data_IF_950650457409
#
_entry.id   IF_950650457409
#
_cell.length_a   1.000
_cell.length_b   1.000
_cell.length_c   1.000
_cell.angle_alpha   90.00
_cell.angle_beta   90.00
_cell.angle_gamma   90.00
#
_symmetry.space_group_name_H-M   'P 1'
#
loop_
_entity.id
_entity.type
_entity.pdbx_description
1 polymer ?
#
# COMPACT_ATOMS: atom_id res chain seq x y z
N UNK A 1 22.02 46.12 38.95
CA UNK A 1 22.47 45.20 37.77
C UNK A 1 21.47 43.92 37.62
N UNK A 2 20.95 43.25 38.35
CA UNK A 2 20.68 41.72 38.49
C UNK A 2 18.83 41.80 37.69
N UNK A 3 18.02 42.67 38.13
CA UNK A 3 16.60 43.07 38.20
C UNK A 3 16.13 43.38 36.64
N UNK A 4 17.39 43.85 36.23
CA UNK A 4 17.17 44.56 34.11
C UNK A 4 17.27 43.42 33.38
N UNK A 5 18.36 42.68 33.75
CA UNK A 5 18.63 41.37 32.91
C UNK A 5 17.32 40.66 32.97
N UNK A 6 16.73 40.66 34.17
CA UNK A 6 15.81 39.63 33.75
C UNK A 6 14.50 39.71 32.95
N UNK A 7 14.38 41.11 33.45
CA UNK A 7 13.26 41.94 32.29
C UNK A 7 13.27 41.83 30.80
N UNK A 8 14.80 42.23 30.22
CA UNK A 8 15.30 41.74 28.89
C UNK A 8 15.39 40.07 28.14
N UNK A 9 15.79 39.47 28.96
CA UNK A 9 15.61 37.96 28.87
C UNK A 9 14.13 37.48 28.90
N UNK A 10 13.78 38.09 29.52
CA UNK A 10 11.67 37.52 29.29
C UNK A 10 11.22 38.14 28.31
N UNK A 11 11.52 39.85 27.76
CA UNK A 11 10.99 40.53 26.69
C UNK A 11 11.86 39.65 25.45
N UNK A 12 12.98 39.33 25.40
CA UNK A 12 13.32 38.71 24.12
C UNK A 12 12.82 37.00 24.21
N UNK A 13 12.69 36.40 24.92
CA UNK A 13 11.70 35.10 25.07
C UNK A 13 10.32 35.16 24.55
N UNK A 14 9.70 36.81 24.81
CA UNK A 14 8.36 37.02 24.53
C UNK A 14 8.24 36.95 22.82
N UNK A 15 9.32 38.22 22.65
CA UNK A 15 9.70 38.57 21.06
C UNK A 15 9.92 37.37 20.00
N UNK A 16 10.55 36.15 20.62
CA UNK A 16 10.78 35.11 19.94
C UNK A 16 9.57 33.79 19.73
N UNK A 17 8.88 34.30 21.19
CA UNK A 17 7.36 33.64 21.52
C UNK A 17 6.44 34.32 19.98
N UNK A 18 6.16 35.21 19.73
CA UNK A 18 5.53 36.08 19.04
C UNK A 18 5.98 36.18 17.75
N UNK A 19 7.16 35.30 17.29
CA UNK A 19 7.87 35.37 16.14
C UNK A 19 7.21 34.13 15.53
N UNK A 20 8.14 32.92 16.46
CA UNK A 20 8.13 31.47 16.31
C UNK A 20 7.29 30.82 16.56
N UNK A 21 6.55 31.09 17.80
CA UNK A 21 5.31 30.48 18.38
C UNK A 21 4.19 30.13 17.48
N UNK A 22 3.75 31.05 17.16
CA UNK A 22 2.29 30.94 16.30
C UNK A 22 2.82 29.59 15.37
N UNK A 23 3.64 29.30 14.24
CA UNK A 23 4.50 28.56 13.97
C UNK A 23 4.95 27.83 14.35
N UNK A 24 4.90 27.40 15.27
CA UNK A 24 5.66 26.12 16.26
C UNK A 24 4.15 25.72 16.65
N UNK A 25 3.43 26.61 16.68
CA UNK A 25 1.74 26.16 17.06
C UNK A 25 0.73 25.64 15.98
N UNK A 26 1.11 26.35 14.83
CA UNK A 26 0.94 25.80 13.63
C UNK A 26 1.09 24.29 12.73
N UNK A 27 2.33 24.24 13.37
CA UNK A 27 3.29 23.21 13.20
C UNK A 27 2.60 21.56 14.58
N UNK A 28 2.35 21.80 15.49
CA UNK A 28 2.21 20.98 16.81
C UNK A 28 0.41 20.75 16.28
N UNK A 29 -0.23 21.77 15.95
CA UNK A 29 -1.94 22.04 15.46
C UNK A 29 -2.22 21.79 13.93
N UNK A 30 -1.40 21.16 13.48
CA UNK A 30 -1.80 20.68 11.80
C UNK A 30 -2.76 19.74 12.15
N UNK A 31 -3.77 20.23 11.97
CA UNK A 31 -5.44 19.81 12.03
C UNK A 31 -5.55 18.65 10.93
N UNK A 32 -5.41 17.42 11.38
CA UNK A 32 -5.91 16.27 10.24
C UNK A 32 -7.00 17.05 9.33
N UNK A 33 -6.28 17.43 8.16
CA UNK A 33 -7.40 18.00 7.34
C UNK A 33 -7.93 16.60 6.54
N UNK A 34 -8.80 16.01 7.24
CA UNK A 34 -9.65 14.41 6.56
C UNK A 34 -10.82 15.35 7.21
N UNK A 35 -11.84 14.94 5.95
CA UNK A 35 -13.29 14.86 7.07
C UNK A 35 -13.61 13.59 7.32
N UNK A 36 -14.65 13.27 8.16
CA UNK A 36 -15.15 12.27 8.88
C UNK A 36 -16.75 12.04 8.33
N UNK A 37 -16.68 10.33 7.38
CA UNK A 37 -17.29 10.50 6.53
C UNK A 37 -17.84 11.39 5.64
N UNK A 38 -18.24 10.45 4.54
CA UNK A 38 -18.53 11.30 3.01
C UNK A 38 -19.25 12.24 3.13
N UNK A 39 -19.42 13.34 2.54
CA UNK A 39 -20.35 14.45 2.13
C UNK A 39 -21.53 14.12 2.41
N UNK A 40 -22.78 15.24 2.43
CA UNK A 40 -24.03 14.60 1.49
C UNK A 40 -24.62 15.34 0.58
N UNK A 41 -24.60 14.14 -0.20
CA UNK A 41 -24.42 14.38 -1.86
C UNK A 41 -23.56 13.51 -2.69
N UNK A 42 -22.31 12.77 -2.53
CA UNK A 42 -21.73 12.06 -2.78
C UNK A 42 -22.27 10.59 -2.96
N UNK A 43 -22.34 10.55 -3.83
CA UNK A 43 -22.89 8.88 -4.78
C UNK A 43 -22.29 7.95 -5.37
N UNK A 44 -21.19 7.67 -3.96
CA UNK A 44 -19.93 6.58 -4.34
C UNK A 44 -20.98 5.27 -3.84
N UNK A 45 -20.27 4.22 -5.39
CA UNK A 45 -21.09 2.64 -5.06
C UNK A 45 -20.11 1.72 -4.85
N UNK A 46 -20.64 0.92 -4.31
CA UNK A 46 -19.76 -0.40 -3.99
C UNK A 46 -19.23 -0.37 -2.61
N UNK A 47 -18.22 -1.28 -2.45
CA UNK A 47 -17.35 -1.63 -1.36
C UNK A 47 -16.20 -1.76 -1.41
N UNK A 48 -15.45 -1.21 -0.30
CA UNK A 48 -13.95 -1.46 -0.07
C UNK A 48 -13.94 -2.59 0.65
N UNK A 49 -12.86 -3.31 0.22
CA UNK A 49 -12.35 -4.42 1.29
C UNK A 49 -10.98 -4.42 1.52
N UNK A 50 -10.44 -4.70 2.58
CA UNK A 50 -9.20 -4.29 3.52
C UNK A 50 -8.67 -5.59 4.41
N UNK A 51 -7.59 -6.00 4.39
CA UNK A 51 -7.10 -6.87 5.25
C UNK A 51 -6.80 -6.44 7.06
N UNK A 52 -6.86 -7.11 7.73
CA UNK A 52 -6.28 -6.54 9.42
C UNK A 52 -5.51 -7.59 9.65
N UNK A 53 -4.66 -8.44 9.00
CA UNK A 53 -4.06 -9.29 9.80
C UNK A 53 -4.73 -10.52 9.92
N UNK A 54 -4.65 -10.84 11.65
CA UNK A 54 -5.50 -11.98 12.39
C UNK A 54 -6.74 -11.66 12.34
N UNK A 55 -7.06 -9.90 12.14
CA UNK A 55 -8.86 -10.06 11.99
C UNK A 55 -9.23 -10.38 10.60
N UNK A 56 -8.82 -11.21 9.76
CA UNK A 56 -9.53 -11.36 8.17
C UNK A 56 -9.57 -10.09 7.31
N UNK A 57 -10.73 -10.45 6.68
CA UNK A 57 -10.80 -8.93 5.40
C UNK A 57 -12.50 -8.19 6.00
N UNK A 58 -12.13 -7.62 6.33
CA UNK A 58 -12.58 -6.23 6.51
C UNK A 58 -13.78 -5.61 5.21
N UNK A 59 -15.03 -5.09 5.33
CA UNK A 59 -15.84 -4.16 4.87
C UNK A 59 -16.43 -2.59 4.82
N UNK A 60 -16.22 -1.95 4.12
CA UNK A 60 -17.34 -0.62 4.17
C UNK A 60 -17.66 -0.51 2.59
N UNK A 61 -19.25 -0.40 3.41
CA UNK A 61 -20.07 -0.06 2.56
C UNK A 61 -20.54 1.06 1.93
N UNK A 62 -20.71 1.46 0.66
CA UNK A 62 -20.69 3.28 0.28
C UNK A 62 -21.63 3.10 0.46
N UNK A 63 -22.34 4.21 0.18
CA UNK A 63 -21.52 5.38 0.97
C UNK A 63 -22.14 5.41 2.66
N UNK A 64 -23.02 4.53 3.07
CA UNK A 64 -23.47 4.22 4.23
C UNK A 64 -22.06 4.81 5.50
N UNK A 65 -20.82 4.36 5.02
CA UNK A 65 -19.73 4.17 5.79
C UNK A 65 -20.55 2.59 7.17
N UNK A 66 -20.70 1.53 6.38
CA UNK A 66 -20.86 0.69 7.53
C UNK A 66 -20.18 -0.29 6.97
N UNK A 67 -19.06 -0.31 8.27
CA UNK A 67 -18.19 -1.57 8.73
C UNK A 67 -19.12 -2.82 8.99
N UNK A 68 -18.00 -3.85 8.02
CA UNK A 68 -18.54 -5.20 8.46
C UNK A 68 -17.40 -6.13 8.46
N UNK A 69 -17.03 -7.18 9.07
CA UNK A 69 -16.19 -8.35 8.41
C UNK A 69 -16.89 -8.91 7.61
N UNK A 70 -16.04 -8.98 6.33
CA UNK A 70 -16.32 -9.65 5.49
C UNK A 70 -16.18 -11.21 5.60
N UNK A 71 -14.72 -11.60 5.74
CA UNK A 71 -13.99 -12.69 6.13
C UNK A 71 -13.20 -13.01 7.24
N UNK A 72 -13.51 -14.10 8.24
CA UNK A 72 -12.88 -14.13 9.48
C UNK A 72 -11.78 -15.36 8.91
N UNK A 73 -10.32 -15.47 8.77
CA UNK A 73 -9.74 -16.97 8.83
C UNK A 73 -9.93 -17.77 10.05
N UNK A 74 -9.81 -19.28 9.82
CA UNK A 74 -9.58 -20.06 10.98
C UNK A 74 -8.61 -19.18 11.62
N UNK A 75 -8.93 -20.00 12.76
CA UNK A 75 -8.22 -19.00 14.25
C UNK A 75 -6.38 -19.36 13.93
N UNK A 76 -5.76 -17.96 13.95
CA UNK A 76 -4.30 -18.06 14.02
C UNK A 76 -3.87 -17.79 12.42
N UNK A 77 -5.14 -17.58 11.66
CA UNK A 77 -4.50 -17.77 9.81
C UNK A 77 -4.25 -16.11 9.64
N UNK A 78 -3.61 -15.45 8.76
CA UNK A 78 -3.05 -14.24 8.43
C UNK A 78 -3.34 -14.22 6.99
N UNK A 79 -4.20 -12.89 7.31
CA UNK A 79 -4.48 -12.27 5.89
C UNK A 79 -3.41 -11.04 5.43
N UNK A 80 -2.66 -10.88 3.99
CA UNK A 80 -1.57 -9.95 3.90
C UNK A 80 -1.60 -9.54 2.84
N UNK A 81 -2.88 -9.99 1.87
CA UNK A 81 -3.74 -8.89 0.55
C UNK A 81 -4.62 -9.33 -0.01
N UNK A 82 -4.89 -8.25 -0.85
CA UNK A 82 -6.63 -8.49 -1.64
C UNK A 82 -6.66 -8.02 -2.79
N UNK A 83 -7.48 -8.36 -3.50
CA UNK A 83 -7.86 -8.03 -4.85
C UNK A 83 -8.61 -8.33 -5.65
N UNK A 84 -9.60 -7.23 -5.75
CA UNK A 84 -10.95 -7.58 -6.92
C UNK A 84 -10.60 -7.65 -8.03
N UNK A 85 -11.33 -8.61 -8.95
CA UNK A 85 -10.93 -8.75 -10.22
C UNK A 85 -12.41 -7.52 -10.78
N UNK A 86 -11.46 -7.47 -12.09
CA UNK A 86 -11.95 -5.91 -12.54
C UNK A 86 -13.83 -5.82 -13.00
N UNK A 87 -14.75 -7.07 -12.66
CA UNK A 87 -15.73 -7.34 -12.50
C UNK A 87 -16.32 -7.25 -11.34
N UNK A 88 -15.46 -7.47 -10.03
CA UNK A 88 -15.79 -7.49 -8.68
C UNK A 88 -16.36 -8.42 -8.07
N UNK A 89 -16.32 -9.69 -8.89
CA UNK A 89 -17.41 -10.83 -8.70
C UNK A 89 -15.79 -11.89 -8.24
N UNK A 90 -14.61 -11.62 -7.81
CA UNK A 90 -13.65 -12.45 -7.63
C UNK A 90 -12.70 -11.85 -6.64
N UNK A 91 -12.47 -12.60 -5.53
CA UNK A 91 -10.91 -11.71 -4.65
C UNK A 91 -9.82 -12.73 -5.30
N UNK A 92 -8.70 -12.29 -5.31
CA UNK A 92 -7.33 -13.11 -5.08
C UNK A 92 -6.71 -12.34 -3.78
N UNK A 93 -6.68 -13.94 -2.95
CA UNK A 93 -6.07 -13.54 -1.01
C UNK A 93 -5.22 -14.27 -0.88
N UNK A 94 -4.01 -13.04 -0.56
CA UNK A 94 -2.58 -13.78 -0.22
C UNK A 94 -3.02 -14.08 1.63
N UNK A 95 -2.96 -15.12 1.77
CA UNK A 95 -3.28 -15.94 3.33
C UNK A 95 -2.37 -16.73 3.45
N UNK A 96 -2.18 -16.40 4.87
CA UNK A 96 -1.28 -17.75 5.77
C UNK A 96 -2.18 -18.74 6.31
N UNK A 97 -2.35 -19.98 6.20
CA UNK A 97 -3.15 -20.87 6.89
C UNK A 97 -2.47 -20.81 8.22
N UNK A 98 -2.78 -21.29 9.24
CA UNK A 98 -2.74 -21.24 10.93
C UNK A 98 -1.57 -22.49 10.42
N UNK A 99 -0.63 -21.91 11.61
CA UNK A 99 0.75 -22.75 11.62
C UNK A 99 0.51 -23.84 11.88
N UNK A 100 1.06 -25.37 11.51
CA UNK A 100 0.69 -26.84 12.38
C UNK A 100 1.29 -26.67 13.82
N UNK A 101 2.77 -26.26 14.01
CA UNK A 101 2.94 -25.43 15.58
C UNK A 101 3.81 -24.03 15.41
N UNK A 102 3.64 -23.40 16.58
CA UNK A 102 4.39 -22.13 16.88
C UNK A 102 3.22 -20.99 16.32
N UNK A 103 4.24 -19.96 16.10
CA UNK A 103 2.90 -19.18 15.55
C UNK A 103 3.14 -18.91 14.11
N UNK A 104 2.21 -18.60 13.28
CA UNK A 104 1.83 -18.05 11.82
C UNK A 104 2.81 -17.18 11.44
N UNK A 105 3.48 -17.73 10.73
CA UNK A 105 5.40 -16.88 9.81
C UNK A 105 4.93 -15.85 9.20
N UNK A 106 3.61 -15.41 8.68
CA UNK A 106 3.34 -14.61 7.14
C UNK A 106 3.76 -15.15 5.86
N UNK A 107 4.29 -16.54 5.94
CA UNK A 107 4.06 -17.14 4.53
C UNK A 107 3.31 -17.51 4.08
N UNK A 108 2.47 -16.82 3.03
CA UNK A 108 1.45 -16.66 2.36
C UNK A 108 0.72 -18.06 1.44
N UNK A 109 -0.01 -18.63 1.43
CA UNK A 109 -0.31 -19.13 0.08
C UNK A 109 -1.28 -18.28 -0.96
N UNK A 110 -1.65 -18.49 -2.01
CA UNK A 110 -2.79 -17.89 -2.65
C UNK A 110 -4.13 -18.43 -3.05
N UNK A 111 -4.87 -17.62 -2.39
CA UNK A 111 -6.26 -18.36 -2.88
C UNK A 111 -7.39 -17.35 -3.55
N UNK A 112 -7.91 -17.88 -4.39
CA UNK A 112 -9.77 -17.29 -5.14
C UNK A 112 -10.89 -17.98 -3.66
N UNK A 113 -11.70 -16.19 -3.98
CA UNK A 113 -12.67 -16.11 -3.73
C UNK A 113 -13.82 -15.64 -4.25
N UNK A 114 -15.29 -15.92 -4.00
CA UNK A 114 -16.12 -15.27 -4.74
C UNK A 114 -16.31 -13.93 -3.64
N UNK A 115 -16.85 -12.85 -4.02
CA UNK A 115 -17.11 -11.62 -3.63
C UNK A 115 -18.37 -11.63 -2.95
N UNK A 116 -19.04 -11.84 -3.03
CA UNK A 116 -20.63 -11.95 -2.61
C UNK A 116 -20.80 -12.77 -0.96
N UNK A 117 -20.01 -14.09 -1.21
CA UNK A 117 -20.03 -14.90 -0.02
C UNK A 117 -18.15 -15.38 0.27
N UNK A 118 -17.82 -15.39 1.03
CA UNK A 118 -16.45 -15.60 0.92
C UNK A 118 -16.26 -17.14 1.16
N UNK A 119 -15.59 -17.58 0.33
CA UNK A 119 -15.22 -18.68 -0.24
C UNK A 119 -13.99 -19.44 -0.91
N UNK A 120 -12.46 -19.27 0.16
CA UNK A 120 -11.52 -18.95 -0.21
C UNK A 120 -10.91 -20.42 -0.07
N UNK A 121 -10.51 -20.76 -1.45
CA UNK A 121 -9.91 -21.70 -2.52
C UNK A 121 -8.62 -21.99 -2.13
N UNK A 122 -7.77 -22.63 -2.34
CA UNK A 122 -6.42 -22.26 -2.86
C UNK A 122 -6.19 -22.78 -3.98
N UNK A 123 -5.85 -21.27 -4.79
CA UNK A 123 -5.08 -21.52 -6.07
C UNK A 123 -3.68 -21.59 -6.45
N UNK A 124 -2.78 -21.30 -5.77
CA UNK A 124 -1.32 -21.43 -5.49
C UNK A 124 -1.17 -21.85 -3.95
N UNK A 125 -0.68 -22.84 -4.00
CA UNK A 125 0.12 -23.62 -2.62
C UNK A 125 1.63 -23.41 -2.47
N UNK A 126 2.50 -22.85 -1.33
CA UNK A 126 4.04 -23.16 -1.17
C UNK A 126 4.34 -24.42 -1.10
N UNK A 127 5.60 -24.47 -2.11
CA UNK A 127 6.00 -26.23 -1.83
C UNK A 127 7.21 -26.32 -1.09
N UNK A 128 7.69 -25.22 -0.48
CA UNK A 128 9.10 -25.12 0.50
C UNK A 128 8.34 -24.13 2.01
N UNK A 129 9.39 -24.25 2.82
CA UNK A 129 9.10 -23.30 3.99
C UNK A 129 9.67 -22.04 3.44
N UNK A 130 8.91 -21.28 4.24
CA UNK A 130 9.39 -19.60 3.71
C UNK A 130 9.30 -19.00 2.41
N UNK A 131 8.14 -19.89 1.51
CA UNK A 131 7.89 -19.32 0.21
C UNK A 131 6.64 -18.34 1.07
N UNK A 132 6.10 -18.10 -0.22
CA UNK A 132 5.03 -16.44 -0.42
C UNK A 132 4.85 -16.10 -1.58
N UNK A 133 3.29 -15.99 -1.67
CA UNK A 133 2.84 -15.83 -2.80
C UNK A 133 1.88 -14.12 -2.31
N UNK A 134 2.55 -12.80 -2.51
CA UNK A 134 2.26 -11.45 -2.27
C UNK A 134 1.39 -10.81 -3.09
N UNK A 135 0.91 -9.29 -2.54
CA UNK A 135 0.48 -8.31 -3.47
C UNK A 135 -0.47 -8.94 -4.86
N UNK A 136 -1.84 -9.56 -4.25
CA UNK A 136 -2.04 -10.13 -6.02
C UNK A 136 -2.48 -8.96 -6.66
N UNK A 137 -3.04 -8.78 -7.87
CA UNK A 137 -3.52 -7.70 -8.58
C UNK A 137 -4.24 -8.54 -9.81
N UNK A 138 -5.05 -8.06 -10.70
CA UNK A 138 -5.95 -8.16 -11.56
C UNK A 138 -5.37 -7.58 -13.08
N UNK A 139 -5.19 -8.05 -14.06
CA UNK A 139 -5.28 -7.39 -15.27
C UNK A 139 -6.35 -6.65 -15.63
N UNK A 140 -6.06 -5.59 -16.42
CA UNK A 140 -7.64 -4.45 -16.89
C UNK A 140 -8.80 -5.02 -17.70
N UNK A 141 -7.83 -6.57 -18.20
CA UNK A 141 -9.25 -7.37 -19.30
C UNK A 141 -9.51 -8.88 -18.14
N UNK A 142 -9.24 -8.89 -17.17
CA UNK A 142 -9.68 -9.61 -16.34
C UNK A 142 -9.34 -11.01 -16.31
N UNK A 143 -8.33 -11.25 -17.37
CA UNK A 143 -7.75 -12.33 -17.47
C UNK A 143 -6.94 -13.56 -16.75
N UNK A 144 -5.80 -12.70 -16.41
CA UNK A 144 -4.87 -12.77 -15.79
C UNK A 144 -4.81 -12.45 -14.10
N UNK A 145 -4.08 -13.08 -13.70
CA UNK A 145 -3.81 -13.17 -12.25
C UNK A 145 -2.24 -12.48 -11.90
N UNK A 146 -2.27 -11.45 -11.24
CA UNK A 146 -0.47 -11.32 -11.26
C UNK A 146 -0.43 -11.54 -9.44
N UNK A 147 1.09 -11.77 -9.26
CA UNK A 147 1.70 -11.65 -7.68
C UNK A 147 2.72 -11.56 -7.94
N UNK A 148 3.46 -10.84 -6.26
CA UNK A 148 4.50 -11.28 -6.29
C UNK A 148 4.95 -12.44 -5.38
N UNK A 149 5.91 -13.52 -5.88
CA UNK A 149 6.47 -14.39 -5.73
C UNK A 149 8.01 -14.38 -5.03
N UNK A 150 7.68 -14.60 -3.69
CA UNK A 150 8.86 -14.91 -2.71
C UNK A 150 9.33 -16.16 -2.51
N UNK A 151 10.22 -16.62 -3.20
CA UNK A 151 11.05 -17.90 -2.81
C UNK A 151 12.45 -18.32 -2.46
N UNK A 152 12.82 -19.11 -1.35
CA UNK A 152 13.94 -19.11 -0.32
C UNK A 152 15.01 -19.76 -1.79
N UNK A 153 16.54 -19.04 -1.77
CA UNK A 153 17.37 -19.60 -2.03
C UNK A 153 18.19 -20.28 -1.20
N UNK A 154 18.07 -21.88 -1.68
CA UNK A 154 18.40 -22.43 -0.56
C UNK A 154 19.38 -23.34 -1.07
N UNK A 155 20.70 -23.49 -0.35
CA UNK A 155 21.70 -24.41 -0.61
C UNK A 155 21.70 -25.62 -0.16
N UNK A 156 23.02 -26.57 -0.85
CA UNK A 156 22.96 -27.86 -0.33
C UNK A 156 21.99 -28.38 0.18
N UNK A 157 22.57 -27.74 2.21
CA UNK A 157 22.07 -28.23 3.38
C UNK A 157 20.71 -27.61 3.38
N UNK A 158 20.24 -27.18 2.73
CA UNK A 158 18.99 -26.80 2.67
C UNK A 158 18.72 -25.37 3.44
N UNK A 159 19.61 -24.98 3.84
CA UNK A 159 19.50 -23.53 5.09
C UNK A 159 19.61 -22.48 3.68
N UNK A 160 18.90 -21.30 3.95
CA UNK A 160 18.68 -20.07 2.97
C UNK A 160 19.90 -19.37 3.12
N UNK A 161 20.13 -18.70 1.82
CA UNK A 161 21.26 -18.18 1.01
C UNK A 161 20.95 -16.98 0.70
N UNK A 162 19.44 -16.76 0.45
CA UNK A 162 18.93 -15.49 -0.46
C UNK A 162 17.87 -15.54 -0.23
N UNK A 163 16.66 -14.60 -1.26
CA UNK A 163 15.11 -14.51 -1.78
C UNK A 163 15.74 -13.96 -3.15
N UNK A 164 14.81 -14.76 -3.53
CA UNK A 164 14.09 -14.15 -5.17
C UNK A 164 12.73 -13.99 -5.08
N UNK A 165 13.21 -12.92 -6.02
CA UNK A 165 11.71 -12.18 -6.13
C UNK A 165 11.02 -11.82 -7.25
N UNK A 166 10.24 -12.78 -7.95
CA UNK A 166 9.36 -12.27 -9.31
C UNK A 166 8.08 -11.98 -9.34
N UNK A 167 7.90 -11.20 -10.00
CA UNK A 167 6.06 -11.05 -10.43
C UNK A 167 5.80 -12.24 -11.47
N UNK A 168 4.47 -12.99 -11.06
CA UNK A 168 4.48 -13.60 -12.05
C UNK A 168 3.02 -13.50 -12.25
N UNK A 169 2.57 -14.32 -12.76
CA UNK A 169 0.98 -14.54 -13.75
C UNK A 169 0.10 -15.91 -13.82
N UNK A 170 -0.96 -16.06 -13.74
CA UNK A 170 -1.66 -17.27 -13.63
C UNK A 170 -3.46 -16.66 -14.27
N UNK A 171 -3.76 -17.59 -15.67
CA UNK A 171 -4.84 -17.43 -15.25
C UNK A 171 -5.99 -18.46 -14.74
N UNK A 172 -6.79 -17.17 -13.87
CA UNK A 172 -7.45 -18.26 -12.88
C UNK A 172 -8.49 -19.24 -13.29
N UNK A 173 -7.99 -20.11 -12.85
CA UNK A 173 -9.14 -21.34 -13.73
C UNK A 173 -8.58 -22.05 -14.99
N UNK A 174 -7.24 -21.99 -15.29
CA UNK A 174 -6.30 -22.72 -15.97
C UNK A 174 -5.25 -23.60 -14.78
N UNK A 175 -5.15 -25.17 -14.92
CA UNK A 175 -3.62 -25.57 -14.17
C UNK A 175 -2.87 -26.01 -14.91
N UNK A 176 -2.82 -24.83 -15.30
CA UNK A 176 -1.01 -24.52 -16.06
C UNK A 176 0.33 -23.90 -15.13
N UNK A 177 1.09 -24.01 -15.26
CA UNK A 177 2.44 -23.36 -14.85
C UNK A 177 1.94 -21.99 -14.87
N UNK A 178 2.10 -21.07 -13.15
CA UNK A 178 2.56 -19.63 -13.73
C UNK A 178 3.60 -19.81 -14.86
N UNK A 179 3.64 -18.02 -14.94
CA UNK A 179 4.33 -17.25 -16.12
C UNK A 179 5.24 -16.32 -15.02
N UNK A 180 6.51 -16.62 -15.49
CA UNK A 180 7.54 -15.68 -14.65
C UNK A 180 7.63 -14.03 -15.51
N UNK A 181 6.72 -13.21 -15.36
CA UNK A 181 6.60 -11.50 -16.11
C UNK A 181 8.40 -11.02 -15.78
N UNK A 182 8.04 -10.71 -14.55
CA UNK A 182 9.15 -9.54 -13.87
C UNK A 182 10.27 -10.87 -12.91
N UNK A 183 12.06 -10.66 -13.25
CA UNK A 183 12.49 -11.33 -12.29
C UNK A 183 13.62 -9.68 -11.07
N UNK A 184 13.73 -10.09 -10.38
CA UNK A 184 14.03 -9.23 -9.41
C UNK A 184 12.84 -8.03 -8.83
N UNK A 185 11.89 -8.39 -8.54
CA UNK A 185 10.84 -7.21 -8.46
C UNK A 185 9.98 -7.52 -7.43
N UNK A 186 8.72 -6.81 -7.25
CA UNK A 186 7.77 -7.33 -6.34
C UNK A 186 6.68 -5.99 -6.68
N UNK A 187 5.53 -6.26 -6.36
CA UNK A 187 4.35 -5.00 -5.54
C UNK A 187 4.02 -4.28 -7.00
N UNK A 188 3.76 -5.24 -8.17
CA UNK A 188 3.70 -4.62 -9.46
C UNK A 188 1.83 -4.08 -9.47
N UNK A 189 1.93 -3.58 -10.56
CA UNK A 189 0.56 -3.03 -11.35
C UNK A 189 0.78 -2.79 -12.20
N UNK A 190 -0.22 -3.11 -13.21
CA UNK A 190 -0.54 -2.61 -14.93
C UNK A 190 -1.31 -1.13 -15.01
N UNK A 191 -0.99 -0.75 -16.20
CA UNK A 191 -1.97 0.75 -16.87
C UNK A 191 -3.16 0.16 -17.22
N UNK A 192 -3.71 0.97 -17.19
CA UNK A 192 -5.28 0.90 -17.34
C UNK A 192 -5.63 0.17 -18.83
N UNK A 193 -4.74 0.26 -19.81
CA UNK A 193 -4.48 0.10 -21.26
C UNK A 193 -4.13 -1.49 -21.24
N UNK A 194 -3.20 -1.94 -20.00
CA UNK A 194 -2.41 -3.44 -20.17
C UNK A 194 -0.91 -3.37 -20.89
N UNK A 195 -0.64 -2.10 -21.49
CA UNK A 195 0.37 -2.05 -21.61
C UNK A 195 1.66 -1.64 -21.52
N UNK A 196 1.55 -1.36 -19.86
CA UNK A 196 2.47 -0.73 -19.25
C UNK A 196 2.53 -1.72 -17.85
N UNK A 197 3.52 -1.44 -16.89
CA UNK A 197 3.73 -2.18 -15.66
C UNK A 197 4.49 -1.38 -15.07
N UNK A 198 4.07 -1.02 -13.73
CA UNK A 198 5.12 -0.34 -12.52
C UNK A 198 5.19 -1.36 -11.83
N UNK A 199 6.36 -1.33 -11.11
CA UNK A 199 6.72 -2.43 -9.92
C UNK A 199 8.32 -1.74 -9.31
N UNK A 200 8.23 -2.45 -8.27
CA UNK A 200 9.38 -2.39 -7.29
C UNK A 200 10.20 -2.91 -7.52
N UNK A 201 11.19 -2.70 -8.30
CA UNK A 201 12.68 -3.17 -8.79
C UNK A 201 13.47 -3.25 -7.49
N UNK A 202 13.80 -4.23 -7.22
CA UNK A 202 14.89 -4.91 -6.08
C UNK A 202 15.70 -5.25 -6.27
N UNK A 203 17.08 -4.75 -5.53
CA UNK A 203 18.62 -5.31 -5.75
C UNK A 203 19.21 -6.30 -4.58
N UNK A 204 19.19 -7.60 -4.92
CA UNK A 204 19.18 -8.59 -3.94
C UNK A 204 20.64 -8.37 -3.19
N UNK A 205 21.48 -7.65 -3.53
CA UNK A 205 22.41 -7.29 -3.08
C UNK A 205 22.84 -6.23 -2.13
N UNK A 206 21.94 -4.45 -2.50
CA UNK A 206 21.44 -3.71 -1.96
C UNK A 206 20.52 -3.65 -0.83
N UNK A 207 19.42 -4.75 -1.27
CA UNK A 207 18.44 -4.67 -0.81
C UNK A 207 17.59 -3.35 -0.99
N UNK A 208 18.16 -2.53 -1.96
CA UNK A 208 17.13 -1.41 -2.10
C UNK A 208 16.13 -1.66 -3.05
N UNK A 209 14.85 -0.46 -3.38
CA UNK A 209 13.89 -0.57 -4.58
C UNK A 209 14.11 0.58 -4.65
N UNK A 210 13.61 0.73 -6.43
CA UNK A 210 13.14 1.81 -7.30
C UNK A 210 12.41 1.42 -7.87
N UNK A 211 11.52 2.80 -7.68
CA UNK A 211 9.80 2.83 -8.71
C UNK A 211 10.24 2.94 -9.89
N UNK A 212 9.88 1.22 -11.30
CA UNK A 212 10.85 1.36 -12.47
C UNK A 212 9.11 1.43 -12.83
N UNK A 213 9.06 1.85 -14.05
CA UNK A 213 7.87 2.07 -15.30
C UNK A 213 8.98 1.21 -16.38
N UNK A 214 7.91 0.21 -17.27
CA UNK A 214 8.52 -0.57 -18.42
C UNK A 214 7.05 -0.94 -19.37
N UNK A 215 7.39 -1.08 -20.41
CA UNK A 215 6.13 -2.21 -21.35
C UNK A 215 6.38 -3.37 -20.95
N UNK A 216 5.02 -3.97 -20.94
CA UNK A 216 4.96 -5.19 -20.71
C UNK A 216 6.01 -6.18 -21.14
N UNK A 217 6.31 -6.02 -21.93
CA UNK A 217 7.57 -7.31 -22.79
C UNK A 217 8.97 -6.67 -22.10
N UNK A 218 8.67 -6.16 -21.53
CA UNK A 218 10.39 -5.28 -20.48
C UNK A 218 11.19 -4.29 -21.21
N UNK A 219 10.78 -4.28 -22.12
CA UNK A 219 10.90 -2.94 -23.23
C UNK A 219 10.73 -1.61 -22.57
N UNK A 220 11.37 -0.40 -23.09
CA UNK A 220 11.23 0.90 -22.43
C UNK A 220 11.12 1.46 -20.55
N UNK A 221 12.11 0.50 -20.09
CA UNK A 221 12.29 0.53 -18.68
C UNK A 221 12.71 1.66 -18.38
N UNK A 222 12.44 2.40 -17.35
CA UNK A 222 12.77 3.55 -17.03
C UNK A 222 12.80 3.77 -14.96
N UNK A 223 13.74 4.84 -14.70
CA UNK A 223 13.38 4.50 -12.92
C UNK A 223 12.59 6.13 -13.22
N UNK A 224 11.27 5.33 -12.32
CA UNK A 224 10.49 7.26 -11.67
C UNK A 224 11.21 7.87 -10.73
N UNK A 225 11.19 6.86 -9.63
CA UNK A 225 11.97 6.60 -8.32
C UNK A 225 12.91 6.24 -7.83
N UNK A 226 14.45 6.60 -8.03
CA UNK A 226 15.92 5.83 -8.11
C UNK A 226 16.00 5.91 -6.60
N UNK A 227 16.59 4.55 -6.39
CA UNK A 227 17.01 3.94 -5.30
C UNK A 227 17.34 5.21 -4.07
N UNK A 228 17.32 4.91 -3.32
CA UNK A 228 18.14 5.76 -1.85
C UNK A 228 17.32 7.52 -1.95
N UNK A 229 16.00 7.50 -2.97
CA UNK A 229 15.42 8.96 -2.52
C UNK A 229 14.63 8.83 -1.33
N UNK A 230 13.80 7.93 -1.52
CA UNK A 230 13.52 7.18 0.11
C UNK A 230 13.49 6.23 0.69
N UNK A 231 13.28 6.54 1.94
CA UNK A 231 13.80 4.70 2.99
C UNK A 231 13.15 4.21 2.47
N UNK A 232 11.24 3.73 2.45
CA UNK A 232 11.33 2.70 1.56
C UNK A 232 10.18 3.80 0.95
N UNK A 233 9.28 2.40 -0.37
CA UNK A 233 8.31 2.45 -0.96
C UNK A 233 7.38 1.30 -1.30
N UNK A 234 6.60 1.57 -1.06
CA UNK A 234 4.95 0.41 -1.53
C UNK A 234 3.80 0.70 -2.68
N UNK A 235 3.18 -0.22 -2.96
CA UNK A 235 2.51 -0.16 -3.98
C UNK A 235 1.99 0.39 -4.53
N UNK A 236 3.04 0.56 -5.57
CA UNK A 236 2.08 1.52 -6.52
C UNK A 236 1.28 1.17 -7.53
N UNK A 237 0.57 2.26 -7.74
CA UNK A 237 -0.53 2.18 -8.50
C UNK A 237 -0.53 3.00 -10.21
N UNK A 238 -1.09 2.66 -10.95
CA UNK A 238 -1.41 3.39 -12.40
C UNK A 238 -2.64 4.18 -11.54
N UNK A 239 -2.75 5.69 -11.90
CA UNK A 239 -3.77 6.56 -11.73
C UNK A 239 -4.61 6.27 -13.45
N UNK A 240 -5.59 6.86 -13.84
CA UNK A 240 -6.09 5.98 -15.07
C UNK A 240 -5.67 7.45 -16.43
N UNK A 241 -5.16 8.24 -16.14
CA UNK A 241 -4.43 9.10 -16.85
C UNK A 241 -3.19 8.55 -17.31
N UNK A 242 -2.43 7.42 -16.34
CA UNK A 242 -1.45 7.08 -16.49
C UNK A 242 -0.50 7.27 -16.02
N UNK A 243 -0.16 8.52 -15.00
CA UNK A 243 0.14 8.64 -14.07
C UNK A 243 0.61 7.42 -12.84
N UNK A 244 1.29 7.73 -11.72
CA UNK A 244 1.48 6.72 -10.58
C UNK A 244 1.37 7.43 -9.19
N UNK A 245 0.81 6.65 -8.74
CA UNK A 245 0.78 6.69 -7.22
C UNK A 245 1.11 5.91 -6.43
N UNK A 246 2.08 6.27 -5.43
CA UNK A 246 2.71 5.19 -4.60
C UNK A 246 3.54 5.63 -3.25
N UNK A 247 3.21 4.91 -2.51
CA UNK A 247 3.82 5.30 -1.03
C UNK A 247 4.92 5.21 -0.55
N UNK A 248 5.17 6.15 0.00
CA UNK A 248 6.71 6.38 0.52
C UNK A 248 7.24 6.93 1.90
N UNK A 249 7.75 6.75 2.28
CA UNK A 249 8.39 7.20 3.78
C UNK A 249 9.89 7.70 3.90
N UNK A 250 10.11 8.67 4.69
CA UNK A 250 11.34 9.56 4.71
C UNK A 250 12.45 9.50 3.59
N UNK A 251 11.89 10.73 3.38
CA UNK A 251 11.95 11.49 2.34
C UNK A 251 13.65 11.81 2.40
N UNK A 252 15.04 11.18 1.67
CA UNK A 252 16.30 11.48 2.01
C UNK A 252 16.91 12.33 1.34
N UNK A 253 16.41 12.99 0.42
CA UNK A 253 16.37 14.23 -0.45
C UNK A 253 16.46 15.45 0.70
N UNK A 254 15.43 15.72 1.60
CA UNK A 254 15.14 16.64 2.51
C UNK A 254 15.88 16.38 3.78
N UNK A 255 16.18 15.22 4.02
CA UNK A 255 16.75 15.28 5.42
C UNK A 255 18.05 15.65 5.67
N UNK A 256 18.69 16.88 5.32
CA UNK A 256 19.22 17.38 5.89
C UNK A 256 18.70 18.67 7.04
N UNK A 257 17.09 18.20 7.00
CA UNK A 257 16.80 19.47 8.23
C UNK A 257 15.95 18.98 9.57
N UNK A 258 15.88 17.49 9.49
CA UNK A 258 14.74 16.99 10.88
C UNK A 258 15.32 15.70 11.33
N UNK A 259 16.50 15.98 11.54
CA UNK A 259 17.02 14.59 12.59
C UNK A 259 16.12 15.03 13.73
N UNK A 260 16.08 13.96 14.34
CA UNK A 260 15.48 14.33 16.11
C UNK A 260 13.55 13.61 16.12
N UNK A 261 13.07 13.07 15.54
CA UNK A 261 11.96 12.61 16.05
C UNK A 261 11.72 10.99 15.06
N UNK A 262 12.19 10.06 16.50
CA UNK A 262 11.81 8.78 16.56
C UNK A 262 10.52 8.65 17.01
N UNK A 263 9.47 8.25 15.78
CA UNK A 263 8.32 7.82 15.93
C UNK A 263 8.40 6.56 16.21
N UNK A 264 7.64 5.75 17.31
CA UNK A 264 7.47 4.30 17.41
C UNK A 264 6.86 3.56 16.41
N UNK A 265 6.42 4.04 15.08
CA UNK A 265 6.20 3.67 13.97
C UNK A 265 7.06 4.01 12.66
N UNK A 266 8.24 4.81 12.59
CA UNK A 266 9.52 4.59 11.73
C UNK A 266 8.91 5.91 11.61
N UNK A 267 9.74 6.59 9.99
CA UNK A 267 9.42 7.95 9.74
C UNK A 267 8.25 7.92 8.80
N UNK A 268 7.62 9.52 9.03
CA UNK A 268 6.00 9.19 7.81
C UNK A 268 6.12 8.86 7.36
N UNK A 269 4.99 8.30 6.48
CA UNK A 269 4.31 8.03 4.98
C UNK A 269 3.47 9.13 4.38
N UNK A 270 3.71 8.87 3.05
CA UNK A 270 2.86 10.12 2.59
C UNK A 270 2.29 9.11 1.24
N UNK A 271 1.70 9.43 0.27
CA UNK A 271 1.08 9.05 -1.25
C UNK A 271 1.49 10.05 -2.20
N UNK A 272 2.83 9.85 -2.95
CA UNK A 272 3.04 10.83 -4.03
C UNK A 272 2.88 10.10 -5.04
N UNK A 273 2.64 11.59 -6.06
CA UNK A 273 1.94 11.14 -7.56
C UNK A 273 3.40 11.49 -8.26
N UNK A 274 3.63 10.50 -9.88
CA UNK A 274 4.82 10.86 -10.02
C UNK A 274 4.05 10.55 -11.59
N UNK A 275 4.43 11.53 -12.50
CA UNK A 275 4.15 11.35 -14.22
C UNK A 275 5.08 10.98 -15.28
N UNK A 276 6.30 11.38 -14.42
CA UNK A 276 7.67 10.89 -15.53
C UNK A 276 8.93 11.04 -14.57
N UNK A 277 10.22 9.99 -15.20
CA UNK A 277 11.50 10.69 -14.19
C UNK A 277 11.97 11.72 -14.11
N UNK A 278 11.33 12.67 -14.68
CA UNK A 278 12.08 13.95 -15.13
C UNK A 278 11.24 14.66 -14.10
N UNK A 279 10.17 14.59 -12.98
CA UNK A 279 9.54 15.61 -12.53
C UNK A 279 9.93 14.91 -11.35
N UNK A 280 9.46 16.26 -10.09
CA UNK A 280 9.97 15.52 -8.83
C UNK A 280 8.22 15.72 -8.57
N UNK A 281 8.20 13.87 -7.71
CA UNK A 281 6.82 13.43 -7.29
C UNK A 281 6.18 14.36 -6.64
N UNK A 282 4.30 14.68 -6.54
CA UNK A 282 3.86 15.55 -5.96
C UNK A 282 3.34 14.73 -4.95
N UNK A 283 3.29 15.09 -3.58
CA UNK A 283 2.92 14.87 -2.09
C UNK A 283 1.29 15.19 -2.16
N UNK A 284 0.52 13.89 -2.39
CA UNK A 284 -0.77 14.03 -2.34
C UNK A 284 -1.39 14.29 -0.80
N UNK A 285 -0.72 13.74 0.08
CA UNK A 285 -1.53 13.13 1.48
C UNK A 285 -1.13 14.63 2.37
N UNK A 286 -2.47 15.47 3.00
CA UNK A 286 -2.35 16.69 3.01
C UNK A 286 -1.32 16.47 5.40
N UNK A 287 -1.78 14.93 5.26
CA UNK A 287 -1.29 14.93 6.90
C UNK A 287 -0.04 13.42 6.51
N UNK A 288 0.28 12.89 7.96
CA UNK A 288 1.14 11.83 7.46
C UNK A 288 0.19 10.70 7.65
N UNK A 289 0.72 9.81 6.87
CA UNK A 289 0.51 8.26 7.13
C UNK A 289 1.19 7.29 7.56
N UNK A 290 0.15 6.37 8.33
CA UNK A 290 1.46 5.11 8.75
C UNK A 290 0.65 3.97 7.56
N UNK A 291 1.98 3.16 6.87
CA UNK A 291 1.86 1.83 5.90
C UNK A 291 0.79 2.11 4.84
N UNK A 292 0.57 3.34 4.00
CA UNK A 292 -0.87 3.18 3.03
C UNK A 292 -0.57 2.22 1.95
N UNK A 293 -1.63 1.92 1.90
CA UNK A 293 -2.17 1.09 0.56
C UNK A 293 -3.27 1.81 0.15
N UNK A 294 -3.14 1.59 -1.53
CA UNK A 294 -4.63 2.12 -1.98
C UNK A 294 -4.92 1.35 -3.40
N UNK A 295 -6.39 1.67 -3.71
CA UNK A 295 -6.63 0.89 -4.84
C UNK A 295 -7.81 1.92 -5.45
N UNK A 296 -7.71 2.15 -6.77
CA UNK A 296 -9.03 3.00 -7.44
C UNK A 296 -10.34 2.60 -7.48
N UNK A 297 -11.57 3.73 -7.50
CA UNK A 297 -12.51 2.99 -7.77
C UNK A 297 -13.15 2.67 -9.29
N UNK A 298 -13.45 2.03 -9.31
CA UNK A 298 -13.83 1.02 -10.47
C UNK A 298 -13.62 2.07 -11.70
N UNK A 299 -14.71 3.08 -11.70
CA UNK A 299 -14.43 4.18 -12.87
C UNK A 299 -13.50 5.04 -12.77
N UNK A 300 -12.44 5.06 -12.34
CA UNK A 300 -11.06 5.65 -11.52
C UNK A 300 -11.39 7.28 -11.33
N UNK A 301 -12.94 7.86 -10.95
CA UNK A 301 -12.73 9.11 -10.22
C UNK A 301 -11.85 8.94 -9.05
N UNK A 302 -12.07 8.10 -8.17
CA UNK A 302 -11.89 8.16 -6.53
C UNK A 302 -10.65 7.33 -6.06
N UNK A 303 -10.29 7.02 -4.86
CA UNK A 303 -9.36 6.34 -4.71
C UNK A 303 -9.42 5.92 -3.29
N UNK A 304 -9.48 4.63 -2.71
CA UNK A 304 -9.24 4.24 -1.54
C UNK A 304 -8.18 4.26 -0.96
N UNK A 305 -7.75 4.38 0.45
CA UNK A 305 -6.96 4.53 1.28
C UNK A 305 -6.46 3.68 2.55
N UNK A 306 -6.18 2.63 2.61
CA UNK A 306 -5.90 2.24 3.77
C UNK A 306 -4.25 2.67 5.11
N UNK A 307 -4.50 3.10 5.98
CA UNK A 307 -3.06 3.45 6.67
C UNK A 307 -3.84 2.90 8.16
N UNK A 308 -2.90 2.67 9.36
CA UNK A 308 -2.99 2.95 10.69
C UNK A 308 -4.21 4.14 11.33
N UNK A 309 -4.16 5.25 10.47
CA UNK A 309 -5.00 5.99 10.80
C UNK A 309 -6.54 5.99 10.11
N UNK A 310 -6.82 4.93 9.44
CA UNK A 310 -7.71 4.20 9.15
C UNK A 310 -8.28 4.00 7.56
N UNK A 311 -9.67 3.72 7.17
CA UNK A 311 -10.31 3.57 6.01
C UNK A 311 -10.56 5.19 5.47
N UNK A 312 -9.81 5.49 4.32
CA UNK A 312 -10.08 7.03 3.26
C UNK A 312 -10.91 6.93 2.37
N UNK A 313 -11.28 7.13 1.28
CA UNK A 313 -12.04 7.45 0.50
C UNK A 313 -11.14 9.22 0.20
N UNK A 314 -10.70 9.29 -1.16
CA UNK A 314 -10.27 10.63 -1.65
C UNK A 314 -11.35 10.49 -3.05
N UNK A 315 -11.84 11.71 -2.86
CA UNK A 315 -12.66 12.45 -4.02
C UNK A 315 -12.58 13.58 -4.02
N UNK A 316 -12.32 14.03 -5.24
CA UNK A 316 -12.24 15.34 -5.83
C UNK A 316 -10.80 15.82 -4.97
N UNK A 317 -9.62 14.81 -4.70
CA UNK A 317 -8.98 15.38 -4.31
C UNK A 317 -8.87 15.75 -2.60
N UNK A 318 -10.25 15.57 -2.21
CA UNK A 318 -10.14 15.43 -0.48
C UNK A 318 -10.64 14.05 0.21
N UNK A 319 -9.42 14.20 1.38
CA UNK A 319 -9.65 12.74 2.12
C UNK A 319 -11.06 12.68 2.99
N UNK A 320 -11.40 11.75 3.41
CA UNK A 320 -12.73 11.20 3.99
C UNK A 320 -12.26 10.29 4.29
N UNK A 321 -12.58 10.06 5.91
CA UNK A 321 -12.25 8.95 6.45
C UNK A 321 -13.28 8.59 6.74
N UNK A 322 -13.71 6.95 6.49
CA UNK A 322 -15.01 6.54 6.02
C UNK A 322 -15.00 5.19 7.30
N UNK A 323 -13.88 4.97 7.89
CA UNK A 323 -13.86 4.26 8.57
C UNK A 323 -12.81 4.06 9.61
N UNK A 324 -12.53 3.70 11.33
CA UNK A 324 -10.71 3.41 11.89
C UNK A 324 -10.66 1.94 11.29
N UNK A 325 -9.62 1.95 11.24
CA UNK A 325 -8.82 1.17 10.86
C UNK A 325 -7.71 0.60 12.57
N UNK A 326 -7.31 -0.85 12.66
CA UNK A 326 -6.88 -1.32 13.81
C UNK A 326 -5.59 -1.69 13.41
N UNK A 327 -5.19 -1.63 12.36
CA UNK A 327 -3.54 -2.28 11.44
C UNK A 327 -3.44 -2.08 10.08
N UNK A 328 -2.09 -2.24 9.25
CA UNK A 328 -1.72 -2.18 8.13
C UNK A 328 -2.33 -3.52 7.40
N UNK A 329 -2.27 -3.69 6.44
CA UNK A 329 -2.29 -4.02 4.77
C UNK A 329 -2.84 -3.75 3.63
N UNK A 330 -3.59 -4.30 2.68
CA UNK A 330 -3.63 -3.88 1.41
C UNK A 330 -5.34 -3.48 1.31
N UNK A 331 -6.23 -3.16 0.94
CA UNK A 331 -6.98 -2.84 0.62
C UNK A 331 -7.68 -2.69 -1.01
N UNK A 332 -8.91 -3.18 -1.61
CA UNK A 332 -9.18 -3.05 -2.66
C UNK A 332 -10.77 -2.58 -2.96
N UNK A 333 -10.86 -1.61 -4.07
CA UNK A 333 -12.69 -1.34 -4.42
C UNK A 333 -13.17 -2.26 -5.30
N UNK A 334 -14.09 -2.80 -4.76
CA UNK A 334 -15.08 -3.34 -5.91
C UNK A 334 -16.22 -2.49 -5.94
N UNK A 335 -16.88 -2.83 -7.01
CA UNK A 335 -18.12 -2.25 -7.74
C UNK A 335 -19.44 -2.64 -6.91
N UNK A 336 -20.26 -2.27 -6.60
CA UNK A 336 -21.99 -2.67 -6.39
C UNK A 336 -22.46 -3.22 -8.15
N UNK A 337 -22.92 -4.48 -7.75
CA UNK A 337 -24.04 -5.13 -8.78
C UNK A 337 -25.42 -4.56 -8.46
#
# INVERSE_FOLDING_TARGET
MKKYRLTLILAALLIVWLIAGPQLISRLTSTLTYTTGLPAGVSLTGRLFFTQGFGGVWQVALPAGTVSQWWQPPDEGLVMGIAASPDGQQFAIAYAPPAAEGFQSGTTDLYLSGSAAPNAQPLLTREVANESFRNPFWSPDGRWLYYTHLKPILKEDGTASGVELTVERIEPGDTGAAEVVLHAAEQASLSPDGQQIVFLQFDPKTYSRTLTIANLDGSRSAALIPAGAYQALAGPKFDPSGGVLVSASGDLQIQAASAGIVRAHGLPWNILHVINSDQTPTKLTPFTLDGPWLDWSPDGQDFAVLSAEGVFVVHEGQFYRVADSSGEGEITWAGGS
#
